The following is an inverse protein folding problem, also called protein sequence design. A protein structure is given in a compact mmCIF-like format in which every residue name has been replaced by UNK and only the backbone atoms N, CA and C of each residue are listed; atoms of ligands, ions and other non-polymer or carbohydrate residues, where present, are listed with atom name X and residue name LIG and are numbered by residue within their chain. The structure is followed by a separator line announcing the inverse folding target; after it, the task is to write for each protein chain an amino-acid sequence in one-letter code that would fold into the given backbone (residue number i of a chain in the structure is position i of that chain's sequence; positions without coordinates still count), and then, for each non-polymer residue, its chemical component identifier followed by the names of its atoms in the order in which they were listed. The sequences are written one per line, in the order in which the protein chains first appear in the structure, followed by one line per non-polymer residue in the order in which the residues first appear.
data_IF_411655221549
#
_entry.id   IF_411655221549
#
_cell.length_a   1.000
_cell.length_b   1.000
_cell.length_c   1.000
_cell.angle_alpha   90.00
_cell.angle_beta   90.00
_cell.angle_gamma   90.00
#
_symmetry.space_group_name_H-M   'P 1'
#
loop_
_entity.id
_entity.type
_entity.pdbx_description
1 polymer ?
#
# COMPACT_ATOMS: atom_id res chain seq x y z
N UNK A 1 -26.40 -3.51 -35.58
CA UNK A 1 -25.19 -4.14 -35.05
C UNK A 1 -26.31 -4.66 -33.96
N UNK A 2 -25.71 -5.84 -33.92
CA UNK A 2 -26.00 -6.76 -32.39
C UNK A 2 -25.77 -5.73 -31.12
N UNK A 3 -26.50 -5.10 -30.19
CA UNK A 3 -26.34 -4.66 -28.83
C UNK A 3 -25.98 -4.53 -28.19
N UNK A 4 -25.73 -6.48 -27.46
CA UNK A 4 -25.43 -6.98 -26.39
C UNK A 4 -24.93 -8.39 -26.41
N UNK A 5 -23.58 -8.23 -26.41
CA UNK A 5 -22.61 -8.89 -26.40
C UNK A 5 -23.15 -10.01 -24.71
N UNK A 6 -23.26 -10.57 -24.17
CA UNK A 6 -23.58 -10.94 -22.86
C UNK A 6 -22.56 -10.98 -22.12
N UNK A 7 -21.47 -11.64 -22.14
CA UNK A 7 -20.26 -11.97 -21.76
C UNK A 7 -20.23 -10.17 -21.02
N UNK A 8 -19.81 -8.90 -22.29
CA UNK A 8 -19.68 -7.35 -21.38
C UNK A 8 -21.20 -7.14 -20.64
N UNK A 9 -22.29 -7.83 -20.52
CA UNK A 9 -23.50 -7.08 -19.91
C UNK A 9 -23.55 -8.03 -18.25
N UNK A 10 -22.45 -9.37 -18.53
CA UNK A 10 -21.91 -9.50 -17.33
C UNK A 10 -20.99 -9.17 -16.23
N UNK A 11 -19.98 -8.69 -16.95
CA UNK A 11 -18.94 -7.94 -16.44
C UNK A 11 -19.51 -6.90 -16.30
N UNK A 12 -19.89 -5.58 -16.25
CA UNK A 12 -20.73 -4.74 -15.94
C UNK A 12 -21.91 -5.31 -15.00
N UNK A 13 -22.69 -5.46 -14.59
CA UNK A 13 -23.68 -6.18 -13.51
C UNK A 13 -22.10 -6.60 -12.49
N UNK A 14 -21.38 -7.65 -12.99
CA UNK A 14 -20.35 -7.60 -11.82
C UNK A 14 -19.19 -6.72 -10.99
N UNK A 15 -19.33 -5.57 -12.04
CA UNK A 15 -18.68 -4.35 -11.51
C UNK A 15 -19.69 -3.48 -10.67
N UNK A 16 -20.74 -3.37 -11.10
CA UNK A 16 -21.64 -2.53 -10.02
C UNK A 16 -22.28 -3.21 -8.93
N UNK A 17 -22.40 -4.63 -8.64
CA UNK A 17 -22.96 -5.64 -7.84
C UNK A 17 -21.23 -5.40 -6.99
N UNK A 18 -20.30 -5.32 -7.10
CA UNK A 18 -19.04 -5.34 -6.44
C UNK A 18 -19.30 -3.83 -5.65
N UNK A 19 -19.07 -2.68 -6.45
CA UNK A 19 -19.38 -1.09 -5.68
C UNK A 19 -19.95 -1.29 -5.40
N UNK A 20 -21.32 -1.54 -5.71
CA UNK A 20 -22.00 -1.31 -4.36
C UNK A 20 -22.67 -2.78 -3.15
N UNK A 21 -21.49 -3.42 -3.15
CA UNK A 21 -21.09 -3.95 -1.55
C UNK A 21 -22.03 -5.29 -1.91
N UNK A 22 -21.87 -5.85 -2.99
CA UNK A 22 -22.69 -7.08 -3.04
C UNK A 22 -21.53 -7.71 -3.54
N UNK A 23 -20.92 -8.35 -2.77
CA UNK A 23 -19.60 -9.38 -3.34
C UNK A 23 -19.57 -10.78 -3.73
N UNK A 24 -20.97 -11.38 -3.26
CA UNK A 24 -21.50 -12.78 -3.99
C UNK A 24 -21.89 -12.60 -4.95
N UNK A 25 -22.75 -11.35 -5.53
CA UNK A 25 -22.87 -11.57 -6.83
C UNK A 25 -22.20 -10.93 -7.96
N UNK A 26 -21.19 -9.94 -7.15
CA UNK A 26 -19.89 -9.47 -8.04
C UNK A 26 -18.83 -10.80 -8.68
N UNK A 27 -18.72 -11.85 -7.55
CA UNK A 27 -17.81 -12.72 -8.14
C UNK A 27 -18.74 -14.36 -9.02
N UNK A 28 -19.80 -13.75 -8.71
CA UNK A 28 -20.69 -14.68 -9.29
C UNK A 28 -21.14 -13.78 -10.42
N UNK A 29 -21.15 -13.03 -11.15
CA UNK A 29 -21.18 -12.64 -12.36
C UNK A 29 -19.73 -12.25 -13.20
N UNK A 30 -18.86 -12.18 -12.35
CA UNK A 30 -17.26 -12.26 -13.40
C UNK A 30 -17.26 -13.87 -13.43
N UNK A 31 -17.42 -14.80 -12.19
CA UNK A 31 -17.53 -16.41 -13.20
C UNK A 31 -18.05 -16.03 -13.85
N UNK A 32 -19.28 -16.24 -14.45
CA UNK A 32 -20.14 -16.51 -15.06
C UNK A 32 -19.69 -15.52 -16.76
N UNK A 33 -19.55 -14.42 -16.47
CA UNK A 33 -18.45 -13.82 -17.72
C UNK A 33 -17.46 -14.19 -18.11
N UNK A 34 -16.81 -15.31 -17.72
CA UNK A 34 -15.75 -16.04 -18.18
C UNK A 34 -15.97 -17.29 -18.85
N UNK A 35 -17.25 -18.11 -18.20
CA UNK A 35 -17.90 -19.36 -19.00
C UNK A 35 -18.55 -19.02 -19.93
N UNK A 36 -18.81 -18.39 -20.32
CA UNK A 36 -19.57 -17.55 -21.55
C UNK A 36 -19.25 -17.55 -22.52
N UNK A 37 -19.41 -18.32 -23.65
CA UNK A 37 -18.59 -18.14 -24.84
C UNK A 37 -19.41 -16.62 -25.32
N UNK A 38 -17.80 -15.97 -26.12
CA UNK A 38 -18.75 -14.84 -27.02
C UNK A 38 -17.74 -15.13 -28.54
N UNK A 39 -18.62 -14.63 -29.71
CA UNK A 39 -18.36 -15.03 -30.73
C UNK A 39 -18.14 -13.88 -31.58
N UNK A 40 -18.20 -12.75 -31.34
CA UNK A 40 -18.07 -11.68 -31.59
C UNK A 40 -16.33 -11.06 -31.36
N UNK A 41 -15.75 -11.39 -29.85
CA UNK A 41 -14.33 -11.05 -29.49
C UNK A 41 -14.58 -9.61 -28.93
N UNK A 42 -15.69 -9.23 -28.64
CA UNK A 42 -15.69 -8.24 -27.52
C UNK A 42 -14.73 -7.55 -26.86
N UNK A 43 -13.90 -6.63 -26.45
CA UNK A 43 -13.36 -6.35 -25.50
C UNK A 43 -13.10 -6.39 -23.89
N UNK A 44 -14.86 -6.63 -23.81
CA UNK A 44 -15.11 -6.91 -22.41
C UNK A 44 -14.70 -8.71 -22.30
N UNK A 45 -14.94 -9.07 -23.23
CA UNK A 45 -14.51 -10.76 -23.42
C UNK A 45 -13.06 -11.20 -23.60
N UNK A 46 -12.33 -10.31 -23.61
CA UNK A 46 -10.94 -10.36 -23.09
C UNK A 46 -10.36 -9.87 -21.90
N UNK A 47 -11.26 -9.09 -21.55
CA UNK A 47 -11.04 -8.69 -20.46
C UNK A 47 -11.70 -9.15 -18.90
N UNK A 48 -12.43 -9.99 -19.29
CA UNK A 48 -13.40 -10.82 -18.03
C UNK A 48 -12.50 -11.65 -17.07
N UNK A 49 -11.67 -12.57 -18.05
CA UNK A 49 -11.01 -13.18 -16.80
C UNK A 49 -10.08 -12.37 -15.55
N UNK A 50 -9.59 -11.39 -16.48
CA UNK A 50 -8.86 -10.71 -15.44
C UNK A 50 -9.59 -9.47 -14.42
N UNK A 51 -10.89 -9.12 -14.64
CA UNK A 51 -11.55 -9.05 -13.44
C UNK A 51 -12.17 -9.74 -12.72
N UNK A 52 -12.51 -11.06 -12.89
CA UNK A 52 -12.60 -11.92 -11.78
C UNK A 52 -11.47 -11.92 -11.39
N UNK A 53 -9.89 -12.03 -11.78
CA UNK A 53 -8.61 -12.35 -10.88
C UNK A 53 -8.87 -10.93 -10.07
N UNK A 54 -8.92 -9.72 -10.64
CA UNK A 54 -8.85 -8.19 -9.68
C UNK A 54 -10.02 -8.51 -8.09
N UNK A 55 -11.35 -9.09 -8.78
CA UNK A 55 -12.30 -9.51 -7.84
C UNK A 55 -11.62 -10.56 -6.50
N UNK A 56 -11.41 -11.58 -7.20
CA UNK A 56 -10.63 -12.54 -6.11
C UNK A 56 -9.30 -11.93 -5.22
N UNK A 57 -8.93 -11.11 -6.05
CA UNK A 57 -7.81 -11.02 -4.99
C UNK A 57 -8.24 -9.87 -3.91
N UNK A 58 -9.01 -8.79 -4.25
CA UNK A 58 -9.89 -8.23 -3.23
C UNK A 58 -10.21 -8.54 -2.01
N UNK A 59 -10.91 -9.82 -2.47
CA UNK A 59 -11.41 -11.17 -1.60
C UNK A 59 -10.54 -12.17 -1.26
N UNK A 60 -9.49 -11.84 -1.41
CA UNK A 60 -8.36 -12.75 -0.38
C UNK A 60 -8.33 -13.39 -1.02
N UNK A 61 -9.08 -14.55 -2.09
CA UNK A 61 -9.18 -15.61 -2.31
C UNK A 61 -7.90 -16.25 -3.40
N UNK A 62 -6.48 -15.82 -2.94
CA UNK A 62 -5.13 -15.60 -3.68
C UNK A 62 -4.77 -16.68 -4.36
N UNK A 63 -5.28 -17.85 -3.72
CA UNK A 63 -5.01 -19.39 -4.46
C UNK A 63 -6.16 -19.82 -5.76
N UNK A 64 -7.02 -19.05 -5.63
CA UNK A 64 -8.05 -19.19 -6.41
C UNK A 64 -7.67 -18.38 -7.77
N UNK A 65 -7.30 -17.00 -7.23
CA UNK A 65 -7.01 -16.09 -8.46
C UNK A 65 -5.39 -16.59 -9.25
N UNK A 66 -4.73 -16.93 -8.25
CA UNK A 66 -3.36 -17.39 -8.74
C UNK A 66 -3.32 -18.49 -9.94
N UNK A 67 -4.74 -19.37 -9.49
CA UNK A 67 -4.84 -20.32 -9.99
C UNK A 67 -5.64 -20.09 -11.37
N UNK A 68 -6.48 -19.05 -11.57
CA UNK A 68 -7.17 -18.52 -12.86
C UNK A 68 -6.00 -17.84 -13.98
N UNK A 69 -5.17 -16.62 -12.87
CA UNK A 69 -4.13 -16.37 -13.85
C UNK A 69 -3.42 -16.71 -15.16
N UNK A 70 -3.26 -18.27 -14.19
CA UNK A 70 -1.89 -18.88 -15.03
C UNK A 70 -2.73 -20.15 -16.01
N UNK A 71 -4.50 -19.82 -15.72
CA UNK A 71 -4.41 -20.51 -16.71
C UNK A 71 -4.47 -20.57 -17.86
N UNK A 72 -4.18 -21.94 -18.51
CA UNK A 72 -3.48 -21.65 -20.41
C UNK A 72 -4.77 -21.27 -21.09
N UNK A 73 -5.99 -21.22 -20.90
CA UNK A 73 -7.21 -20.94 -21.72
C UNK A 73 -7.01 -19.57 -21.48
N UNK A 74 -6.63 -18.74 -20.95
CA UNK A 74 -6.24 -17.12 -20.97
C UNK A 74 -5.14 -16.84 -21.75
N UNK A 75 -4.31 -17.49 -22.33
CA UNK A 75 -3.33 -17.50 -23.23
C UNK A 75 -3.69 -17.86 -24.85
N UNK A 76 -4.72 -18.60 -24.89
CA UNK A 76 -4.83 -19.23 -25.87
C UNK A 76 -5.66 -17.79 -26.90
N UNK A 77 -4.95 -17.42 -27.75
CA UNK A 77 -5.00 -16.41 -28.92
C UNK A 77 -4.12 -15.02 -29.60
N UNK A 78 -3.64 -15.32 -30.58
CA UNK A 78 -3.24 -14.15 -31.07
C UNK A 78 -2.14 -13.29 -30.45
N UNK A 79 -1.36 -11.83 -31.30
CA UNK A 79 -0.94 -11.47 -30.78
C UNK A 79 -1.41 -10.74 -29.64
N UNK A 80 -1.06 -10.94 -28.16
CA UNK A 80 -2.30 -9.79 -27.66
C UNK A 80 -2.25 -8.05 -27.33
N UNK A 81 -3.04 -7.43 -27.50
CA UNK A 81 -3.26 -6.06 -27.89
C UNK A 81 -2.62 -5.42 -26.09
N UNK A 82 -2.03 -4.23 -26.73
CA UNK A 82 -1.40 -4.10 -25.27
C UNK A 82 -2.48 -3.02 -24.25
N UNK A 83 -3.62 -3.36 -24.29
CA UNK A 83 -4.97 -2.87 -23.57
C UNK A 83 -4.65 -4.57 -22.52
N UNK A 84 -4.31 -6.02 -23.35
CA UNK A 84 -4.84 -6.85 -22.69
C UNK A 84 -3.28 -6.96 -21.96
N UNK A 85 -2.37 -6.99 -22.34
CA UNK A 85 -0.82 -7.09 -22.15
C UNK A 85 -1.04 -6.01 -20.46
N UNK A 86 -1.00 -4.91 -20.77
CA UNK A 86 -1.41 -3.75 -19.33
C UNK A 86 -2.35 -4.48 -18.38
N UNK A 87 -3.71 -5.35 -18.64
CA UNK A 87 -4.19 -5.38 -17.48
C UNK A 87 -3.71 -6.90 -17.03
N UNK A 88 -3.53 -7.91 -17.93
CA UNK A 88 -3.08 -8.64 -17.28
C UNK A 88 -1.50 -8.87 -16.41
N UNK A 89 -0.38 -7.90 -16.75
CA UNK A 89 0.18 -7.26 -15.96
C UNK A 89 0.31 -6.36 -14.65
N UNK A 90 -0.71 -5.68 -14.74
CA UNK A 90 -1.01 -4.69 -13.75
C UNK A 90 -2.02 -5.97 -12.26
N UNK A 91 -3.13 -6.41 -12.77
CA UNK A 91 -3.64 -7.47 -12.71
C UNK A 91 -2.66 -8.63 -11.38
N UNK A 92 -2.15 -9.04 -12.16
CA UNK A 92 -1.17 -9.85 -12.14
C UNK A 92 0.08 -9.57 -10.72
N UNK A 93 0.52 -8.47 -10.92
CA UNK A 93 1.00 -7.77 -10.10
C UNK A 93 0.37 -7.40 -9.25
N UNK A 94 -0.67 -7.16 -8.75
CA UNK A 94 -1.87 -6.46 -7.41
C UNK A 94 -1.89 -8.13 -6.57
N UNK A 95 -2.61 -9.35 -7.39
CA UNK A 95 -2.29 -10.12 -7.32
C UNK A 95 -0.77 -10.72 -6.37
N UNK A 96 0.32 -10.98 -6.59
CA UNK A 96 1.40 -11.27 -6.41
C UNK A 96 1.80 -9.95 -5.17
N UNK A 97 1.58 -8.83 -5.28
CA UNK A 97 1.88 -8.14 -4.11
C UNK A 97 0.74 -8.73 -2.94
N UNK A 98 -0.73 -8.54 -3.07
CA UNK A 98 -1.26 -9.43 -1.98
C UNK A 98 -0.85 -11.03 -1.45
N UNK A 99 -0.14 -11.39 -2.31
CA UNK A 99 0.25 -12.35 -1.81
C UNK A 99 1.71 -12.52 -1.29
N UNK A 100 2.14 -11.38 -1.03
CA UNK A 100 3.66 -11.08 -0.81
C UNK A 100 4.88 -11.48 -1.57
N UNK A 101 4.41 -12.05 -2.59
CA UNK A 101 5.90 -11.65 -3.95
C UNK A 101 6.06 -10.50 -4.00
N UNK A 102 5.92 -9.62 -3.04
CA UNK A 102 6.25 -7.99 -3.93
C UNK A 102 7.22 -7.88 -5.04
N UNK A 103 8.54 -8.23 -4.91
CA UNK A 103 9.22 -7.59 -5.78
C UNK A 103 9.06 -7.89 -7.26
N UNK A 104 8.46 -9.15 -7.24
CA UNK A 104 7.99 -9.63 -8.66
C UNK A 104 6.47 -8.84 -8.79
N UNK A 105 5.62 -8.48 -8.14
CA UNK A 105 4.44 -7.73 -7.96
C UNK A 105 4.76 -6.48 -8.62
N UNK A 106 5.93 -6.11 -8.17
CA UNK A 106 6.42 -4.74 -8.47
C UNK A 106 6.41 -4.45 -9.92
N UNK A 107 7.60 -5.88 -10.69
CA UNK A 107 7.84 -5.37 -12.06
C UNK A 107 6.63 -5.69 -13.00
N UNK A 108 5.74 -6.77 -12.11
CA UNK A 108 4.68 -7.03 -13.36
C UNK A 108 3.97 -5.08 -13.51
N UNK A 109 3.25 -4.79 -12.45
CA UNK A 109 2.19 -3.05 -12.24
C UNK A 109 3.69 -2.52 -13.06
N UNK A 110 4.97 -2.04 -13.06
CA UNK A 110 5.73 -1.27 -13.51
C UNK A 110 5.50 -1.61 -15.24
N UNK A 111 5.31 -3.13 -15.46
CA UNK A 111 5.68 -3.03 -16.82
C UNK A 111 4.42 -2.61 -17.62
N UNK A 112 3.18 -3.20 -16.81
CA UNK A 112 2.11 -3.42 -17.29
C UNK A 112 1.34 -1.78 -17.10
N UNK A 113 1.84 -0.58 -16.10
CA UNK A 113 1.75 0.66 -16.72
C UNK A 113 2.43 1.65 -17.52
N UNK A 114 3.40 0.76 -18.26
CA UNK A 114 4.16 1.45 -19.39
C UNK A 114 3.47 0.84 -20.77
N UNK A 115 2.82 0.03 -20.36
CA UNK A 115 1.55 -0.86 -21.61
C UNK A 115 0.66 0.33 -21.47
N UNK A 116 -0.15 0.20 -20.32
CA UNK A 116 -1.12 1.29 -20.36
C UNK A 116 -1.33 2.58 -20.55
N UNK A 117 0.39 3.28 -20.77
CA UNK A 117 0.66 4.69 -20.98
C UNK A 117 0.74 4.79 -22.88
N UNK A 118 0.82 3.95 -23.15
CA UNK A 118 1.10 3.36 -24.76
C UNK A 118 0.22 3.30 -25.23
N UNK A 119 -1.11 2.80 -24.66
CA UNK A 119 -2.35 2.42 -24.92
C UNK A 119 -3.51 3.51 -25.11
N UNK A 120 -3.31 4.23 -24.04
CA UNK A 120 -3.55 5.20 -23.49
C UNK A 120 -4.59 4.88 -22.86
N UNK A 121 -4.46 3.77 -21.58
CA UNK A 121 -5.52 3.07 -21.51
C UNK A 121 -5.75 3.57 -19.59
N UNK A 122 -6.17 4.71 -19.27
CA UNK A 122 -5.69 5.98 -18.21
C UNK A 122 -6.68 4.87 -16.80
N UNK A 123 -8.07 4.53 -17.03
CA UNK A 123 -8.72 3.57 -16.42
C UNK A 123 -7.65 2.79 -15.09
N UNK A 124 -6.73 2.03 -16.00
CA UNK A 124 -5.80 0.92 -15.44
C UNK A 124 -4.09 1.67 -14.20
N UNK A 125 -4.03 3.01 -14.82
CA UNK A 125 -3.61 3.92 -14.32
C UNK A 125 -3.56 3.41 -12.01
N UNK A 126 -4.72 4.06 -12.08
CA UNK A 126 -4.91 4.17 -10.29
C UNK A 126 -4.60 2.87 -9.35
N UNK A 127 -5.48 1.39 -10.51
CA UNK A 127 -4.87 0.31 -9.99
C UNK A 127 -3.26 0.31 -9.33
N UNK A 128 -2.29 0.55 -10.61
CA UNK A 128 -1.18 0.49 -10.30
C UNK A 128 -0.18 1.07 -9.45
N UNK A 129 -0.81 2.51 -9.40
CA UNK A 129 -0.24 3.11 -8.56
C UNK A 129 -0.44 3.46 -7.10
N UNK A 130 -1.99 2.39 -6.83
CA UNK A 130 -1.84 2.13 -5.27
C UNK A 130 -1.08 1.17 -4.94
N UNK A 131 -0.84 0.30 -5.54
CA UNK A 131 0.35 -0.64 -5.89
C UNK A 131 1.46 -0.31 -5.19
N UNK A 132 2.16 0.40 -5.77
CA UNK A 132 3.43 1.14 -6.06
C UNK A 132 3.62 2.33 -4.66
N UNK A 133 2.33 2.90 -4.58
CA UNK A 133 2.40 3.69 -3.11
C UNK A 133 2.76 2.98 -2.20
N UNK A 134 1.74 2.36 -2.17
CA UNK A 134 1.88 1.04 -0.63
C UNK A 134 2.72 0.49 -0.27
N UNK A 135 3.71 -0.03 -1.81
CA UNK A 135 4.34 -0.78 -1.71
C UNK A 135 5.73 -0.02 -0.97
N UNK A 136 6.13 0.78 -1.62
CA UNK A 136 7.40 1.80 -1.55
C UNK A 136 7.02 2.50 -0.46
N UNK A 137 5.27 3.11 0.38
CA UNK A 137 5.23 3.40 1.83
C UNK A 137 5.83 1.72 3.03
N UNK A 138 5.28 1.11 2.85
CA UNK A 138 5.32 -0.27 3.51
C UNK A 138 6.99 -0.35 3.67
N UNK A 139 8.49 -0.02 2.24
CA UNK A 139 9.41 -0.21 2.26
C UNK A 139 10.55 1.12 3.15
N UNK A 140 9.47 2.49 3.16
CA UNK A 140 9.93 3.30 3.69
C UNK A 140 10.87 3.83 2.66
N UNK A 141 10.26 3.95 1.41
CA UNK A 141 10.56 4.77 0.21
C UNK A 141 9.57 5.39 0.17
N UNK A 142 9.73 6.44 0.72
CA UNK A 142 9.17 7.80 0.85
C UNK A 142 8.87 8.49 -0.63
N UNK A 143 10.37 9.19 -1.32
CA UNK A 143 9.95 9.21 -2.64
C UNK A 143 9.26 8.64 -3.59
N UNK A 144 9.79 7.30 -3.80
CA UNK A 144 8.66 6.87 -4.50
C UNK A 144 6.95 6.34 -4.19
N UNK A 145 7.04 6.66 -2.47
CA UNK A 145 5.55 6.68 -2.40
C UNK A 145 4.86 8.52 -2.85
N UNK A 146 5.44 9.06 -2.40
CA UNK A 146 5.15 10.46 -2.96
C UNK A 146 4.79 10.82 -4.12
N UNK A 147 5.76 10.26 -5.09
CA UNK A 147 5.55 10.71 -6.72
C UNK A 147 4.79 9.86 -6.95
N UNK A 148 3.89 8.37 -6.31
CA UNK A 148 2.17 7.96 -6.68
C UNK A 148 1.45 8.35 -6.35
N UNK A 149 1.45 8.70 -4.89
CA UNK A 149 0.95 9.67 -4.50
C UNK A 149 0.16 10.85 -5.16
N UNK A 150 0.58 11.61 -5.71
CA UNK A 150 0.56 12.87 -6.60
C UNK A 150 0.42 12.28 -7.97
N UNK A 151 0.79 11.44 -8.35
CA UNK A 151 0.24 10.73 -9.47
C UNK A 151 -1.69 10.05 -9.47
N UNK A 152 -1.68 9.66 -8.30
CA UNK A 152 -3.29 9.08 -7.50
C UNK A 152 -3.97 10.69 -7.55
N UNK A 153 -3.59 11.46 -7.38
CA UNK A 153 -3.96 13.08 -6.91
C UNK A 153 -4.58 13.32 -8.33
N UNK A 154 -3.46 13.73 -9.23
CA UNK A 154 -3.91 14.11 -10.57
C UNK A 154 -5.01 12.99 -11.48
N UNK A 155 -4.91 11.86 -11.10
CA UNK A 155 -6.01 11.49 -11.83
C UNK A 155 -7.63 11.29 -10.97
N UNK A 156 -7.10 11.91 -9.69
CA UNK A 156 -8.25 11.96 -9.55
C UNK A 156 -8.83 13.19 -9.51
N UNK A 157 -8.10 14.39 -9.84
CA UNK A 157 -8.77 15.65 -9.91
C UNK A 157 -9.16 15.58 -11.85
N UNK A 158 -8.76 14.46 -12.50
CA UNK A 158 -9.43 14.53 -13.84
C UNK A 158 -11.26 13.73 -13.95
N UNK A 159 -11.47 13.15 -12.67
CA UNK A 159 -12.50 12.60 -12.90
C UNK A 159 -12.52 10.87 -12.65
N UNK A 160 -11.22 10.30 -13.18
CA UNK A 160 -10.90 8.87 -12.84
C UNK A 160 -11.59 7.70 -11.61
N UNK A 161 -12.49 7.29 -11.94
CA UNK A 161 -12.93 6.23 -10.67
C UNK A 161 -12.02 5.01 -10.21
N UNK A 162 -12.01 4.97 -8.66
CA UNK A 162 -11.47 4.10 -7.64
C UNK A 162 -11.18 4.51 -6.76
N UNK A 163 -11.28 5.56 -7.07
CA UNK A 163 -10.44 6.75 -5.64
C UNK A 163 -10.81 6.72 -4.79
N UNK A 164 -11.09 5.39 -3.51
CA UNK A 164 -10.83 5.10 -2.60
C UNK A 164 -9.84 4.83 -1.81
N UNK A 165 -9.25 3.77 -2.67
CA UNK A 165 -7.91 3.17 -1.87
C UNK A 165 -7.27 4.39 -2.44
N UNK A 166 -7.28 5.40 -3.30
CA UNK A 166 -6.07 6.55 -4.04
C UNK A 166 -6.33 7.39 -1.89
N UNK A 167 -7.29 7.93 -2.51
CA UNK A 167 -7.63 8.69 -1.10
C UNK A 167 -7.31 7.93 -0.05
N UNK A 168 -7.43 6.50 0.30
CA UNK A 168 -6.84 6.26 1.90
C UNK A 168 -5.42 5.88 1.54
N UNK A 169 -4.62 5.74 0.77
CA UNK A 169 -2.78 5.86 0.94
C UNK A 169 -2.55 7.63 0.83
N UNK A 170 -3.09 8.30 0.13
CA UNK A 170 -2.67 10.16 0.46
C UNK A 170 -3.11 10.17 1.80
N UNK A 171 -4.35 9.88 2.46
CA UNK A 171 -4.28 9.78 3.99
C UNK A 171 -3.38 9.20 4.66
N UNK A 172 -2.74 7.70 4.39
CA UNK A 172 -1.28 7.26 5.16
C UNK A 172 -0.34 8.37 5.10
N UNK A 173 0.20 8.36 3.83
CA UNK A 173 1.38 9.42 4.02
C UNK A 173 1.13 10.51 4.34
N UNK A 174 0.27 10.80 4.38
CA UNK A 174 -0.27 13.12 5.29
C UNK A 174 -0.02 12.15 6.73
N UNK A 175 -0.82 11.64 7.28
CA UNK A 175 -0.37 11.11 8.52
C UNK A 175 1.24 10.38 9.04
N UNK A 176 1.69 10.09 8.05
CA UNK A 176 3.25 9.10 8.31
C UNK A 176 4.01 10.86 8.00
N UNK A 177 3.69 11.63 7.86
CA UNK A 177 4.52 13.06 7.32
C UNK A 177 4.45 14.06 8.36
N UNK A 178 3.03 13.17 9.39
CA UNK A 178 2.87 14.32 10.23
C UNK A 178 2.15 16.13 9.87
N UNK A 179 1.57 15.96 9.01
CA UNK A 179 0.37 16.31 8.27
C UNK A 179 -1.00 16.21 8.71
N UNK A 180 -1.11 16.94 10.25
CA UNK A 180 -2.28 16.54 10.91
C UNK A 180 -3.33 16.61 10.20
N UNK A 181 -3.95 17.87 9.64
CA UNK A 181 -4.76 18.59 9.29
C UNK A 181 -5.58 18.25 8.23
N UNK A 182 -4.17 17.94 6.91
CA UNK A 182 -4.52 17.23 6.06
C UNK A 182 -4.95 15.99 6.15
N UNK A 183 -4.28 15.05 7.24
CA UNK A 183 -5.01 13.87 7.34
C UNK A 183 -6.22 13.74 7.90
N UNK A 184 -6.49 14.71 9.09
CA UNK A 184 -7.92 14.21 9.31
C UNK A 184 -8.92 14.76 8.33
N UNK A 185 -8.94 16.18 7.44
CA UNK A 185 -9.34 16.31 6.38
C UNK A 185 -10.23 15.29 5.90
N UNK A 186 -8.64 14.63 5.31
CA UNK A 186 -9.20 13.06 4.26
C UNK A 186 -9.47 12.09 5.28
N UNK A 187 -9.78 11.69 6.37
CA UNK A 187 -9.98 10.68 7.27
C UNK A 187 -11.27 11.02 6.96
N UNK A 188 -11.67 12.24 7.52
CA UNK A 188 -13.17 12.67 7.75
C UNK A 188 -13.80 12.48 6.30
N UNK A 189 -13.26 12.92 5.44
CA UNK A 189 -13.71 13.06 3.92
C UNK A 189 -14.30 11.20 3.44
N UNK A 190 -13.56 10.21 3.78
CA UNK A 190 -13.80 8.91 3.42
C UNK A 190 -14.54 8.29 4.92
N UNK A 191 -14.81 8.67 5.67
CA UNK A 191 -15.96 7.85 6.79
C UNK A 191 -16.94 8.34 6.71
N UNK A 192 -17.11 10.23 6.01
CA UNK A 192 -18.28 11.05 6.19
C UNK A 192 -18.97 10.33 5.06
N UNK A 193 -18.71 9.77 3.78
CA UNK A 193 -19.06 9.35 2.86
C UNK A 193 -19.14 8.12 2.78
N UNK A 194 -20.60 7.27 2.77
CA UNK A 194 -21.19 6.20 2.90
C UNK A 194 -20.76 5.42 1.70
N UNK A 195 -20.48 6.06 0.20
CA UNK A 195 -19.82 5.14 -0.77
C UNK A 195 -18.45 5.19 -1.17
N UNK A 196 -17.67 5.85 -0.73
CA UNK A 196 -16.59 5.73 -0.69
C UNK A 196 -15.92 4.61 0.67
N UNK A 197 -16.68 5.22 1.64
CA UNK A 197 -15.86 4.22 3.02
C UNK A 197 -16.39 2.42 2.74
N UNK A 198 -17.58 2.08 2.22
CA UNK A 198 -18.16 1.10 1.74
C UNK A 198 -17.27 0.65 0.53
N UNK A 199 -16.93 0.97 -0.27
CA UNK A 199 -16.25 1.03 -1.56
C UNK A 199 -14.35 0.59 -0.91
N UNK A 200 -13.92 0.91 -0.16
CA UNK A 200 -12.54 1.08 0.45
C UNK A 200 -12.51 -0.12 1.15
N UNK A 201 -13.96 -0.26 2.33
CA UNK A 201 -13.57 -1.32 3.76
C UNK A 201 -13.88 -2.59 2.43
N UNK A 202 -14.38 -2.94 1.62
CA UNK A 202 -14.75 -4.55 0.60
C UNK A 202 -13.44 -4.63 0.10
N UNK A 203 -12.98 -3.69 -0.62
CA UNK A 203 -11.59 -3.43 -1.49
C UNK A 203 -10.30 -3.58 -0.49
N UNK A 204 -9.72 -2.71 0.23
CA UNK A 204 -8.66 -2.59 1.03
C UNK A 204 -9.09 -3.04 2.97
N UNK A 205 -8.82 -4.61 2.99
CA UNK A 205 -8.58 -5.18 3.98
C UNK A 205 -7.90 -4.40 5.49
N UNK A 206 -7.13 -3.87 5.00
CA UNK A 206 -6.26 -3.27 5.85
C UNK A 206 -6.96 -1.53 6.52
N UNK A 207 -7.79 -1.23 5.40
CA UNK A 207 -8.37 -0.11 5.75
C UNK A 207 -9.14 0.22 6.81
N UNK A 208 -9.52 -0.14 7.65
CA UNK A 208 -10.38 -0.35 8.50
C UNK A 208 -10.03 -0.24 9.66
N UNK A 209 -9.17 -1.14 9.95
CA UNK A 209 -7.79 -1.19 11.58
C UNK A 209 -7.32 0.28 11.21
N UNK A 210 -6.74 0.68 9.96
CA UNK A 210 -6.01 1.87 10.07
C UNK A 210 -6.42 3.27 10.29
N UNK A 211 -7.61 3.38 9.87
CA UNK A 211 -8.94 4.02 10.34
C UNK A 211 -9.02 4.31 11.45
N UNK A 212 -9.27 3.13 11.90
CA UNK A 212 -9.73 3.45 13.76
C UNK A 212 -8.20 3.75 14.67
N UNK A 213 -7.32 3.27 14.00
CA UNK A 213 -5.96 3.93 14.74
C UNK A 213 -5.15 5.33 13.88
N UNK A 214 -5.98 5.82 13.18
CA UNK A 214 -5.54 7.32 12.71
C UNK A 214 -6.84 8.28 13.40
N UNK A 215 -8.31 7.88 13.28
CA UNK A 215 -9.13 8.59 14.07
C UNK A 215 -9.19 8.70 15.59
N UNK A 216 -8.56 7.59 16.15
CA UNK A 216 -7.66 7.47 17.44
C UNK A 216 -6.70 8.54 18.03
N UNK A 217 -5.98 8.57 17.04
CA UNK A 217 -4.22 8.98 17.26
C UNK A 217 -5.19 10.76 17.37
N UNK A 218 -5.58 10.98 16.92
CA UNK A 218 -6.11 12.06 16.32
C UNK A 218 -7.28 12.65 16.97
N UNK A 219 -7.91 11.95 18.27
CA UNK A 219 -8.92 12.16 19.30
C UNK A 219 -10.27 12.25 18.39
N UNK A 220 -10.32 11.93 17.24
CA UNK A 220 -12.05 11.68 16.67
C UNK A 220 -12.56 10.66 16.80
N UNK A 221 -13.07 10.11 17.94
CA UNK A 221 -13.15 8.91 18.43
C UNK A 221 -14.74 8.61 17.54
N UNK A 222 -15.72 9.91 17.07
CA UNK A 222 -17.03 9.61 16.76
C UNK A 222 -16.53 9.02 15.08
N UNK A 223 -15.18 9.41 14.33
CA UNK A 223 -15.35 8.67 12.80
C UNK A 223 -14.60 7.33 13.51
N UNK A 224 -13.88 7.04 14.45
CA UNK A 224 -13.31 5.94 14.79
C UNK A 224 -14.73 4.40 14.77
N UNK A 225 -15.88 4.97 15.61
CA UNK A 225 -16.83 4.40 16.13
C UNK A 225 -17.65 4.12 14.76
N UNK A 226 -17.89 5.39 13.55
CA UNK A 226 -18.82 5.03 12.10
C UNK A 226 -17.45 4.33 11.33
N UNK A 227 -16.49 3.79 11.41
CA UNK A 227 -15.60 3.03 10.92
C UNK A 227 -15.78 1.36 11.18
N UNK A 228 -15.82 1.40 12.42
CA UNK A 228 -16.23 0.24 13.35
C UNK A 228 -17.71 -0.16 12.74
N UNK A 229 -18.58 0.67 13.05
CA UNK A 229 -19.65 0.05 12.78
C UNK A 229 -20.14 0.14 10.98
N UNK A 230 -19.46 0.42 10.46
CA UNK A 230 -19.34 0.55 8.58
C UNK A 230 -18.82 -1.09 8.59
N UNK A 231 -17.64 -1.16 9.07
CA UNK A 231 -16.80 -2.56 8.88
C UNK A 231 -17.77 -3.67 9.25
N UNK A 232 -18.60 -3.45 10.68
CA UNK A 232 -19.47 -4.84 11.20
C UNK A 232 -20.45 -4.94 10.22
N UNK A 233 -21.18 -3.89 10.00
CA UNK A 233 -22.34 -3.87 9.02
C UNK A 233 -21.72 -5.04 7.31
N UNK A 234 -20.55 -4.65 7.34
CA UNK A 234 -20.12 -5.34 5.85
C UNK A 234 -19.50 -6.81 6.01
N UNK A 235 -19.23 -7.16 7.93
CA UNK A 235 -18.89 -8.72 7.66
C UNK A 235 -20.39 -9.29 8.34
N UNK A 236 -21.55 -8.73 8.22
CA UNK A 236 -22.52 -9.28 8.46
C UNK A 236 -22.95 -9.45 6.99
N UNK A 237 -23.39 -8.53 6.39
CA UNK A 237 -23.60 -8.67 4.56
C UNK A 237 -23.10 -10.07 3.91
N UNK A 238 -21.75 -10.50 4.73
CA UNK A 238 -20.63 -10.63 3.37
C UNK A 238 -20.05 -11.88 4.67
N UNK A 239 -20.46 -12.83 4.84
CA UNK A 239 -20.67 -13.76 6.13
C UNK A 239 -19.23 -14.95 5.71
N UNK A 240 -19.42 -15.43 4.27
CA UNK A 240 -18.16 -16.07 3.19
C UNK A 240 -17.25 -15.51 2.97
N UNK A 241 -16.76 -14.32 3.60
CA UNK A 241 -15.67 -13.46 3.22
C UNK A 241 -14.71 -13.53 4.29
N UNK A 242 -13.96 -14.52 4.90
CA UNK A 242 -12.94 -14.15 5.74
C UNK A 242 -12.09 -13.00 6.10
N UNK A 243 -11.57 -12.58 4.90
CA UNK A 243 -11.20 -11.03 4.53
C UNK A 243 -11.80 -9.84 5.61
N UNK A 244 -13.39 -9.82 5.58
CA UNK A 244 -14.38 -8.45 5.87
C UNK A 244 -13.82 -9.06 7.25
N UNK A 245 -14.67 -10.27 7.75
CA UNK A 245 -14.95 -10.70 9.14
C UNK A 245 -13.17 -10.28 9.58
N UNK A 246 -12.34 -10.85 9.04
CA UNK A 246 -11.13 -10.21 9.85
C UNK A 246 -10.70 -8.61 9.96
N UNK A 247 -10.73 -7.88 8.63
CA UNK A 247 -10.98 -6.61 8.91
C UNK A 247 -11.90 -5.89 10.01
N UNK A 248 -13.08 -5.99 10.34
CA UNK A 248 -14.42 -6.08 11.39
C UNK A 248 -13.87 -6.46 12.48
N UNK A 249 -12.98 -7.67 12.69
CA UNK A 249 -13.00 -7.85 14.09
C UNK A 249 -11.50 -7.15 14.88
N UNK A 250 -10.88 -6.74 13.63
CA UNK A 250 -9.21 -6.17 13.52
C UNK A 250 -9.63 -4.83 14.14
N UNK A 251 -10.22 -3.76 13.39
CA UNK A 251 -11.69 -2.51 13.98
C UNK A 251 -11.32 -2.37 15.03
N UNK A 252 -12.96 -3.58 15.70
CA UNK A 252 -13.68 -3.43 16.94
C UNK A 252 -12.66 -3.90 17.70
N UNK A 253 -11.65 -4.54 17.49
CA UNK A 253 -10.44 -5.16 18.58
C UNK A 253 -9.48 -3.60 19.02
N UNK A 254 -9.63 -2.58 17.90
CA UNK A 254 -8.75 -1.74 18.47
C UNK A 254 -9.73 -0.59 19.41
N UNK A 255 -11.24 -0.61 18.77
CA UNK A 255 -12.08 0.36 19.39
C UNK A 255 -11.92 -0.02 20.74
N UNK A 256 -12.30 -0.85 21.10
CA UNK A 256 -12.25 -1.72 22.16
C UNK A 256 -11.67 -2.24 23.29
N UNK A 257 -10.04 -2.00 22.80
CA UNK A 257 -9.22 -2.29 23.56
C UNK A 257 -9.00 -4.34 23.65
N UNK A 258 -9.85 -5.22 22.50
CA UNK A 258 -9.71 -6.58 23.31
C UNK A 258 -9.05 -7.36 22.35
N UNK A 259 -7.84 -8.19 23.18
CA UNK A 259 -6.85 -8.68 22.55
C UNK A 259 -7.55 -10.10 22.36
N UNK A 260 -9.18 -10.56 22.70
CA UNK A 260 -9.49 -11.61 22.31
C UNK A 260 -9.92 -11.13 20.10
N UNK A 261 -10.67 -10.13 20.23
CA UNK A 261 -11.03 -9.78 19.35
C UNK A 261 -9.75 -9.47 18.11
N UNK A 262 -8.82 -9.18 18.23
CA UNK A 262 -7.43 -8.89 17.33
C UNK A 262 -6.57 -10.45 17.28
N UNK A 263 -7.15 -10.83 18.38
CA UNK A 263 -5.60 -11.99 17.95
C UNK A 263 -6.71 -12.98 16.59
N UNK A 264 -8.19 -12.94 17.19
CA UNK A 264 -9.10 -13.31 16.13
C UNK A 264 -9.04 -13.46 14.61
N UNK A 265 -8.81 -11.91 14.74
CA UNK A 265 -8.59 -11.40 12.80
C UNK A 265 -7.14 -11.73 12.71
N UNK A 266 -5.73 -11.73 13.39
CA UNK A 266 -4.52 -12.33 13.18
C UNK A 266 -4.62 -13.57 12.76
N UNK A 267 -5.42 -14.69 13.17
CA UNK A 267 -6.00 -16.07 12.08
C UNK A 267 -6.72 -16.27 11.60
N UNK A 268 -7.78 -15.25 11.29
CA UNK A 268 -8.85 -15.45 9.91
C UNK A 268 -7.96 -14.84 8.99
N UNK A 269 -7.56 -13.39 8.63
CA UNK A 269 -6.74 -13.04 7.73
C UNK A 269 -5.85 -14.17 6.94
N UNK A 270 -6.70 -13.95 5.41
CA UNK A 270 -5.95 -14.89 4.18
C UNK A 270 -4.78 -14.14 3.86
N UNK A 271 -3.93 -12.69 4.19
CA UNK A 271 -2.91 -12.37 3.99
C UNK A 271 -1.89 -12.09 5.12
N UNK A 272 -0.69 -12.05 4.83
CA UNK A 272 0.55 -12.41 5.64
C UNK A 272 0.42 -10.75 6.59
N UNK A 273 0.60 -9.86 5.52
CA UNK A 273 0.46 -8.44 5.99
C UNK A 273 -0.51 -7.87 6.90
N UNK A 274 -1.78 -8.14 6.79
CA UNK A 274 -2.90 -7.79 7.66
C UNK A 274 -3.05 -8.60 8.20
N UNK A 275 -2.31 -9.50 8.62
CA UNK A 275 -2.43 -10.99 9.87
C UNK A 275 -1.22 -10.48 10.65
N UNK A 276 -0.08 -9.54 10.34
CA UNK A 276 1.13 -9.63 11.56
C UNK A 276 0.37 -8.21 11.86
N UNK A 277 -0.22 -7.16 11.19
CA UNK A 277 -1.13 -5.94 11.63
C UNK A 277 -1.78 -6.57 12.69
N UNK A 278 -2.10 -6.90 12.98
CA UNK A 278 -3.40 -7.43 14.05
C UNK A 278 -2.35 -8.00 14.95
N UNK A 279 -1.74 -8.49 14.83
CA UNK A 279 -0.58 -9.29 15.82
C UNK A 279 -0.19 -7.98 16.31
N UNK A 280 0.84 -7.35 15.87
CA UNK A 280 1.78 -6.05 16.70
C UNK A 280 0.55 -5.18 16.72
N UNK A 281 -0.68 -4.98 16.81
CA UNK A 281 -1.65 -4.20 17.70
C UNK A 281 -2.27 -5.63 19.13
N UNK A 282 -1.87 -6.50 18.63
CA UNK A 282 -2.21 -7.36 19.61
C UNK A 282 -1.32 -7.35 21.06
N UNK A 283 -0.26 -7.44 20.65
CA UNK A 283 1.04 -7.38 21.00
C UNK A 283 1.20 -5.60 22.04
N UNK A 284 1.09 -4.60 21.22
CA UNK A 284 0.61 -3.36 21.84
C UNK A 284 -0.13 -3.36 23.15
N UNK A 285 -2.05 -4.15 22.33
CA UNK A 285 -2.66 -3.91 24.02
C UNK A 285 -1.81 -5.03 25.29
N UNK A 286 -0.98 -6.47 24.99
CA UNK A 286 -0.47 -6.71 25.75
C UNK A 286 0.36 -6.61 26.59
N UNK A 287 1.58 -5.78 25.64
CA UNK A 287 2.55 -4.73 26.42
C UNK A 287 2.12 -3.97 27.90
N UNK A 288 0.75 -3.40 27.57
CA UNK A 288 0.13 -2.39 28.89
C UNK A 288 -0.44 -3.35 29.68
N UNK A 289 -0.20 -4.78 29.76
CA UNK A 289 -0.86 -5.68 31.02
C UNK A 289 0.51 -6.00 31.57
N UNK A 290 1.19 -6.18 33.03
CA UNK A 290 2.30 -5.98 33.74
C UNK A 290 2.45 -7.37 33.61
N UNK A 291 1.88 -8.38 33.64
CA UNK A 291 2.10 -9.96 33.83
C UNK A 291 2.21 -10.93 32.77
N UNK A 292 2.07 -10.22 31.29
CA UNK A 292 2.39 -10.88 29.93
C UNK A 292 3.46 -10.97 29.29
N UNK A 293 4.92 -10.61 29.38
CA UNK A 293 5.65 -9.94 28.44
C UNK A 293 6.62 -11.02 27.79
N UNK A 294 6.17 -12.89 28.48
CA UNK A 294 6.48 -13.45 27.42
C UNK A 294 6.30 -13.54 26.12
N UNK A 295 4.25 -13.58 26.45
CA UNK A 295 3.83 -13.62 25.19
C UNK A 295 3.69 -12.31 24.39
N UNK A 296 3.68 -11.34 24.77
CA UNK A 296 3.99 -9.76 24.03
C UNK A 296 5.51 -9.57 22.99
N UNK A 297 6.55 -10.58 23.59
CA UNK A 297 7.38 -10.68 23.18
C UNK A 297 7.55 -11.58 21.70
N UNK A 298 6.61 -12.96 22.37
CA UNK A 298 6.64 -13.93 20.90
C UNK A 298 5.37 -12.91 19.96
N UNK A 299 4.16 -12.55 20.42
CA UNK A 299 3.76 -12.18 19.57
C UNK A 299 3.91 -10.57 18.45
N UNK A 300 5.21 -10.47 18.66
CA UNK A 300 5.59 -9.01 18.43
C UNK A 300 6.82 -9.97 17.46
N UNK A 301 7.28 -10.70 17.74
CA UNK A 301 8.26 -11.90 16.91
C UNK A 301 7.33 -12.23 15.95
N UNK A 302 6.55 -12.82 15.97
CA UNK A 302 5.73 -13.25 14.78
C UNK A 302 5.35 -12.33 13.74
N UNK A 303 4.87 -11.10 14.47
CA UNK A 303 4.34 -10.10 13.59
C UNK A 303 5.64 -9.50 12.85
N UNK A 304 6.74 -9.19 13.05
CA UNK A 304 8.28 -8.97 12.65
C UNK A 304 8.84 -10.15 11.25
N UNK A 305 8.90 -11.51 11.77
CA UNK A 305 8.70 -12.20 10.79
C UNK A 305 7.86 -11.88 9.67
N UNK A 306 6.69 -12.00 9.99
CA UNK A 306 5.48 -11.87 8.71
C UNK A 306 5.61 -10.77 7.72
N UNK A 307 6.32 -9.46 8.45
CA UNK A 307 6.19 -8.47 7.87
C UNK A 307 7.95 -8.26 7.41
N UNK A 308 8.88 -9.02 7.19
CA UNK A 308 9.90 -9.35 6.77
C UNK A 308 9.64 -10.26 5.75
N UNK A 309 9.48 -11.21 6.01
CA UNK A 309 8.78 -12.30 4.78
C UNK A 309 7.92 -11.50 3.10
N UNK A 310 7.27 -10.86 3.71
CA UNK A 310 6.34 -9.60 2.56
C UNK A 310 7.03 -8.63 2.42
N UNK A 311 7.95 -8.51 2.99
CA UNK A 311 9.38 -7.08 2.91
C UNK A 311 8.52 -5.70 3.27
N UNK A 312 7.51 -5.69 3.93
CA UNK A 312 7.45 -4.66 4.68
C UNK A 312 8.22 -3.80 5.89
N UNK A 313 9.59 -3.41 5.29
CA UNK A 313 10.91 -2.85 5.76
C UNK A 313 10.35 -1.86 6.49
N UNK A 314 9.60 -1.07 6.52
CA UNK A 314 8.81 0.27 7.61
C UNK A 314 7.95 -0.32 8.70
N UNK A 315 7.45 -1.55 8.61
CA UNK A 315 6.74 -1.79 9.42
C UNK A 315 7.54 -3.04 10.60
N UNK A 316 8.33 -3.72 9.76
CA UNK A 316 9.61 -4.59 10.57
C UNK A 316 10.26 -4.08 11.43
N UNK A 317 10.46 -2.50 10.93
CA UNK A 317 11.61 -1.51 11.54
C UNK A 317 11.25 -1.12 13.11
N UNK A 318 9.51 -0.64 12.66
CA UNK A 318 8.52 -0.29 14.03
C UNK A 318 8.57 -1.51 15.18
N UNK A 319 8.21 -2.79 14.48
CA UNK A 319 8.23 -3.59 15.76
C UNK A 319 9.46 -4.11 16.31
N UNK A 320 10.49 -4.07 15.32
CA UNK A 320 11.95 -4.54 15.99
C UNK A 320 12.08 -3.56 16.98
N UNK A 321 11.98 -2.31 16.67
CA UNK A 321 11.85 -0.95 17.89
C UNK A 321 11.14 -1.37 19.23
N UNK A 322 9.94 -1.77 18.94
CA UNK A 322 8.97 -1.94 20.39
C UNK A 322 9.68 -3.21 20.50
N UNK A 323 10.35 -4.55 20.12
CA UNK A 323 11.04 -5.34 20.85
C UNK A 323 12.38 -5.03 21.81
N UNK A 324 12.90 -3.90 21.33
CA UNK A 324 13.89 -3.38 22.01
C UNK A 324 13.95 -3.02 23.31
N UNK A 325 12.12 -2.19 23.20
CA UNK A 325 12.09 -1.83 24.69
C UNK A 325 11.70 -2.57 25.66
N UNK A 326 11.35 -3.94 25.31
CA UNK A 326 11.37 -5.36 26.21
C UNK A 326 12.88 -6.03 26.36
N UNK A 327 14.16 -5.41 26.27
CA UNK A 327 15.25 -5.85 26.15
C UNK A 327 16.16 -6.98 25.29
N UNK A 328 14.72 -7.50 24.22
CA UNK A 328 14.97 -8.30 23.00
C UNK A 328 15.99 -7.62 22.27
N UNK A 329 17.07 -8.04 22.30
CA UNK A 329 18.38 -7.11 21.43
C UNK A 329 18.49 -8.46 20.12
N UNK A 330 18.16 -8.71 18.44
CA UNK A 330 18.36 -9.13 17.67
C UNK A 330 19.13 -8.03 17.04
N UNK A 331 20.01 -9.33 16.56
CA UNK A 331 21.04 -9.00 15.44
C UNK A 331 20.19 -7.89 14.61
N UNK A 332 20.85 -6.73 14.26
CA UNK A 332 20.32 -5.69 13.51
C UNK A 332 20.10 -5.99 12.17
N UNK A 333 18.78 -6.56 12.14
CA UNK A 333 18.10 -6.83 10.23
C UNK A 333 18.63 -5.84 9.66
N UNK A 334 19.90 -5.67 9.30
CA UNK A 334 20.60 -4.44 8.40
C UNK A 334 19.61 -5.11 7.06
N UNK A 335 18.90 -3.93 6.74
CA UNK A 335 17.86 -3.58 5.63
C UNK A 335 19.29 -3.65 4.48
N UNK A 336 19.47 -4.76 3.37
CA UNK A 336 20.54 -4.64 2.48
C UNK A 336 20.73 -3.37 1.76
N UNK A 337 21.66 -2.74 2.58
CA UNK A 337 21.45 -1.04 2.26
C UNK A 337 22.23 -1.11 0.46
N UNK A 338 21.13 -1.07 -0.40
CA UNK A 338 21.06 -1.19 -2.05
C UNK A 338 21.95 0.80 -1.91
N UNK A 339 22.69 0.25 -2.74
CA UNK A 339 23.25 1.55 -3.18
C UNK A 339 22.48 2.56 -3.38
N UNK A 340 23.05 4.37 -3.25
CA UNK A 340 21.59 5.38 -3.02
C UNK A 340 20.86 5.15 -4.58
N UNK A 341 20.13 4.89 -4.77
CA UNK A 341 18.86 5.31 -5.94
C UNK A 341 18.08 6.57 -6.00
N UNK A 342 18.23 7.34 -4.66
CA UNK A 342 18.10 8.69 -4.52
C UNK A 342 18.24 9.49 -4.76
N UNK A 343 18.24 11.09 -5.21
CA UNK A 343 18.93 11.69 -5.12
C UNK A 343 20.31 12.42 -4.70
N UNK A 344 21.47 13.06 -5.08
CA UNK A 344 22.36 12.81 -4.38
C UNK A 344 23.23 11.93 -3.25
N UNK A 345 22.79 10.26 -4.02
CA UNK A 345 23.12 9.44 -4.13
C UNK A 345 22.65 8.82 -2.23
N UNK A 346 21.42 9.41 -1.57
CA UNK A 346 20.75 8.99 -0.20
C UNK A 346 20.60 7.51 -0.90
N UNK A 347 20.25 6.98 0.27
CA UNK A 347 19.31 5.87 0.35
C UNK A 347 17.76 6.14 1.18
N UNK A 348 16.79 5.18 0.79
CA UNK A 348 15.63 5.15 1.76
C UNK A 348 15.66 5.60 3.08
N UNK A 349 16.71 5.10 3.20
CA UNK A 349 16.03 6.03 5.08
C UNK A 349 16.48 7.11 4.98
N UNK A 350 17.93 7.88 4.76
CA UNK A 350 18.28 8.68 4.40
C UNK A 350 17.38 10.01 3.73
N UNK A 351 16.91 9.63 2.67
CA UNK A 351 15.77 10.92 1.88
C UNK A 351 14.64 10.54 3.23
N UNK A 352 14.27 9.25 3.68
CA UNK A 352 13.17 10.02 4.44
C UNK A 352 13.56 10.51 5.82
N UNK A 353 14.90 10.27 6.40
CA UNK A 353 15.10 11.34 7.29
C UNK A 353 15.24 12.87 6.92
N UNK A 354 16.07 13.32 5.82
CA UNK A 354 15.99 14.22 5.44
C UNK A 354 14.74 15.36 4.93
N UNK A 355 13.91 14.47 4.20
CA UNK A 355 12.10 15.35 4.11
C UNK A 355 11.38 15.38 5.02
N UNK A 356 11.95 14.93 6.13
CA UNK A 356 10.83 14.91 6.98
C UNK A 356 11.98 16.04 8.37
N UNK A 357 12.75 16.14 8.06
CA UNK A 357 13.92 17.06 8.58
C UNK A 357 13.42 18.53 8.04
N UNK A 358 13.40 18.57 6.59
CA UNK A 358 12.84 19.58 5.32
C UNK A 358 11.68 20.39 5.94
N UNK A 359 10.96 19.62 6.47
CA UNK A 359 9.47 19.79 6.60
C UNK A 359 9.44 21.15 8.33
N UNK A 360 11.03 20.58 8.76
CA UNK A 360 10.87 20.70 10.56
C UNK A 360 11.09 20.23 11.29
N UNK A 361 10.50 18.99 11.24
CA UNK A 361 10.63 17.88 12.67
C UNK A 361 12.13 17.36 13.18
N UNK A 362 11.97 17.91 14.45
CA UNK A 362 13.35 17.46 15.41
C UNK A 362 13.48 15.69 15.18
N UNK A 363 14.82 15.57 15.72
CA UNK A 363 15.31 14.11 15.36
C UNK A 363 14.31 13.45 16.72
N UNK A 364 13.89 13.68 17.53
CA UNK A 364 12.67 12.83 18.44
C UNK A 364 11.37 12.63 17.31
N UNK A 365 10.95 13.41 16.54
CA UNK A 365 10.10 13.41 15.72
C UNK A 365 10.44 12.40 14.92
N UNK A 366 11.18 12.72 14.04
CA UNK A 366 11.95 11.64 12.98
C UNK A 366 11.90 10.49 13.59
N UNK A 367 12.49 10.26 14.89
CA UNK A 367 12.86 8.80 15.15
C UNK A 367 11.54 8.14 15.22
N UNK A 368 10.48 9.02 16.12
CA UNK A 368 8.66 8.26 16.19
C UNK A 368 8.33 7.56 14.54
N UNK A 369 8.55 8.83 14.04
CA UNK A 369 7.64 8.94 12.80
C UNK A 369 8.53 7.39 12.03
N UNK A 370 9.79 7.58 11.56
CA UNK A 370 11.03 6.38 11.29
C UNK A 370 10.61 5.02 11.97
N UNK A 371 10.10 5.38 13.65
CA UNK A 371 10.66 4.04 14.18
C UNK A 371 11.92 3.73 14.22
N UNK A 372 13.02 4.29 14.59
CA UNK A 372 14.21 4.76 14.51
C UNK A 372 14.72 5.62 15.85
N UNK A 373 15.80 5.19 16.77
CA UNK A 373 16.41 6.21 17.95
C UNK A 373 16.43 7.18 17.15
N UNK A 374 16.81 8.48 17.86
CA UNK A 374 16.89 10.19 17.72
C UNK A 374 18.83 9.87 17.36
N UNK A 375 19.46 9.18 18.02
CA UNK A 375 20.50 8.50 17.40
C UNK A 375 20.91 8.21 15.95
N UNK A 376 20.25 7.39 16.17
CA UNK A 376 20.50 6.91 14.90
C UNK A 376 19.50 7.89 13.83
N UNK A 377 18.89 8.61 13.57
CA UNK A 377 18.38 9.84 12.95
C UNK A 377 19.85 11.14 12.55
N UNK A 378 21.10 11.09 13.80
CA UNK A 378 21.65 11.79 13.74
C UNK A 378 22.83 11.16 13.05
N UNK A 379 22.93 9.97 13.37
CA UNK A 379 23.73 9.11 12.09
C UNK A 379 23.62 9.24 10.83
N UNK A 380 21.94 9.32 10.36
CA UNK A 380 21.96 9.52 8.81
C UNK A 380 21.68 10.84 8.57
N UNK A 381 21.49 12.21 9.31
CA UNK A 381 21.81 12.94 9.24
C UNK A 381 23.34 13.55 8.47
N UNK A 382 23.88 13.30 9.41
CA UNK A 382 25.73 12.96 9.09
C UNK A 382 25.71 12.47 8.07
N UNK A 383 25.09 11.38 7.89
CA UNK A 383 25.29 11.24 6.12
C UNK A 383 25.25 11.74 5.04
N UNK A 384 23.58 12.40 5.34
CA UNK A 384 22.86 13.10 4.24
C UNK A 384 23.67 14.24 4.27
N UNK A 385 24.56 15.04 5.04
CA UNK A 385 25.40 16.50 5.23
C UNK A 385 26.01 16.47 4.18
N UNK A 386 26.75 14.90 4.53
CA UNK A 386 28.14 14.32 3.71
C UNK A 386 27.63 14.43 2.13
N UNK A 387 26.60 13.51 2.27
CA UNK A 387 26.12 13.47 0.86
C UNK A 387 25.72 14.61 -0.26
N UNK A 388 25.15 15.60 0.24
CA UNK A 388 24.62 16.24 -0.22
C UNK A 388 25.62 17.81 -0.14
N UNK A 389 26.72 17.90 0.28
CA UNK A 389 27.58 18.84 0.95
C UNK A 389 26.78 20.07 1.26
N UNK A 390 25.92 19.71 2.14
CA UNK A 390 25.73 20.92 3.23
C UNK A 390 25.52 20.34 4.49
N UNK A 391 25.86 21.48 5.16
CA UNK A 391 26.75 21.84 6.94
C UNK A 391 25.32 22.16 7.88
N UNK A 392 24.24 22.51 7.66
CA UNK A 392 23.34 22.70 8.29
C UNK A 392 22.24 22.18 8.12
N UNK A 393 20.81 22.51 9.22
CA UNK A 393 19.67 21.83 9.03
C UNK A 393 18.63 22.69 8.68
N UNK A 394 19.07 23.70 8.31
CA UNK A 394 18.47 25.30 7.52
C UNK A 394 19.28 25.11 6.10
N UNK A 395 20.25 24.81 6.22
CA UNK A 395 20.63 24.52 4.78
C UNK A 395 20.26 23.57 3.60
N UNK A 396 19.95 22.39 4.39
CA UNK A 396 18.99 21.12 4.00
C UNK A 396 17.30 20.58 3.87
N UNK A 397 16.72 22.40 4.36
CA UNK A 397 15.75 22.80 4.39
C UNK A 397 15.51 23.65 3.53
N UNK A 398 16.45 24.76 3.37
CA UNK A 398 16.40 25.76 1.80
C UNK A 398 16.65 24.70 0.90
N UNK A 399 17.80 23.84 0.32
CA UNK A 399 18.01 22.94 -1.00
C UNK A 399 16.96 21.60 -1.02
N UNK A 400 15.81 20.95 0.14
CA UNK A 400 15.16 20.11 -0.04
C UNK A 400 14.14 20.93 -0.99
N UNK A 401 13.69 22.38 -0.99
CA UNK A 401 12.43 23.06 -1.36
C UNK A 401 13.26 23.16 -2.62
N UNK A 402 13.89 22.99 -3.28
CA UNK A 402 14.18 23.13 -4.73
C UNK A 402 14.09 22.10 -5.52
N UNK A 403 13.06 22.31 -6.85
CA UNK A 403 13.07 20.83 -7.46
C UNK A 403 14.04 20.26 -7.78
N UNK A 404 13.89 19.02 -7.35
CA UNK A 404 15.09 18.35 -8.37
C UNK A 404 15.61 18.25 -9.84
N UNK A 405 16.18 19.37 -10.04
CA UNK A 405 16.68 19.16 -11.19
C UNK A 405 17.95 19.02 -11.81
N UNK A 406 17.77 17.86 -12.54
CA UNK A 406 18.86 16.67 -12.76
C UNK A 406 19.97 17.95 -13.11
N UNK A 407 21.40 17.85 -12.15
CA UNK A 407 22.45 17.80 -11.58
C UNK A 407 23.20 17.05 -12.98
N UNK A 408 23.52 17.06 -14.05
CA UNK A 408 24.45 16.90 -14.75
C UNK A 408 25.90 16.55 -14.27
N UNK A 409 26.57 15.36 -14.32
CA UNK A 409 27.95 15.82 -13.42
C UNK A 409 28.90 16.64 -14.32
N UNK A 410 29.32 17.78 -13.71
CA UNK A 410 30.15 19.21 -13.89
C UNK A 410 31.64 18.20 -14.24
N UNK A 411 32.22 17.76 -15.90
CA UNK A 411 32.73 17.74 -16.61
C UNK A 411 33.76 18.46 -15.84
N UNK A 412 34.74 18.65 -14.51
CA UNK A 412 35.59 19.37 -14.54
C UNK A 412 36.65 19.87 -16.26
N UNK A 413 36.64 20.79 -16.62
CA UNK A 413 37.99 21.47 -17.99
C UNK A 413 39.20 20.98 -16.99
N UNK A 414 39.61 20.24 -17.96
CA UNK A 414 41.23 19.66 -18.05
C UNK A 414 41.66 20.66 -18.82
N UNK A 415 42.52 21.07 -18.20
CA UNK A 415 43.37 22.96 -18.47
C UNK A 415 44.27 22.02 -18.65
N UNK A 416 44.43 21.80 -20.27
CA UNK A 416 45.99 21.23 -20.97
C UNK A 416 46.21 22.55 -21.75
N UNK A 417 46.92 23.45 -20.85
CA UNK A 417 48.21 24.27 -21.19
C UNK A 417 49.38 23.42 -22.16
N UNK A 418 49.31 23.71 -23.07
CA UNK A 418 50.99 23.67 -24.04
C UNK A 418 51.75 22.76 -23.97
N UNK A 419 52.30 22.05 -25.27
CA UNK A 419 53.47 21.58 -25.71
C UNK A 419 53.81 21.45 -27.24
N UNK A 420 54.59 22.30 -27.49
CA UNK A 420 55.26 21.99 -29.03
C UNK A 420 55.82 20.72 -28.96
N UNK A 421 56.06 20.21 -29.84
CA UNK A 421 56.33 20.48 -31.30
C UNK A 421 55.80 19.22 -32.21
#
# INVERSE_FOLDING_TARGET
MSDSCETAGLFRHSALSWYNGRLDEGLQYAAAAVDTRCEERHEFCTLAPFWRVALLTKARELTVGWRAINAPELHRGGSESLLVTATSQIIRGELLFARGFVDDGLADVQAGLRAAERCEARLLLPIGYVVLALAAFRRADMRTCLHFVDKLTGEALLGYFGQAAGAWVTAQVAEARGETDRAAGLIAGIVNDRLILRQLLVSEPAAASWLVRASCKLGARELAEATVTAAAVAATEHLGFRVIRGAALHAAGLLEENPGKLREAANIYPDQWCGASAREDLAGLLAGRRSDRSNTVRTFELALGAYTAVGAARDASRVANKLRDFGVRRGVVRPVQRSGNQPHGLTNMEFAVAELVSQGHTNNEVGRQLFISRHTVAFHLKKVYQKMSITSRVELAASWKQPHGGASPNIREYDDGGGRW
#
